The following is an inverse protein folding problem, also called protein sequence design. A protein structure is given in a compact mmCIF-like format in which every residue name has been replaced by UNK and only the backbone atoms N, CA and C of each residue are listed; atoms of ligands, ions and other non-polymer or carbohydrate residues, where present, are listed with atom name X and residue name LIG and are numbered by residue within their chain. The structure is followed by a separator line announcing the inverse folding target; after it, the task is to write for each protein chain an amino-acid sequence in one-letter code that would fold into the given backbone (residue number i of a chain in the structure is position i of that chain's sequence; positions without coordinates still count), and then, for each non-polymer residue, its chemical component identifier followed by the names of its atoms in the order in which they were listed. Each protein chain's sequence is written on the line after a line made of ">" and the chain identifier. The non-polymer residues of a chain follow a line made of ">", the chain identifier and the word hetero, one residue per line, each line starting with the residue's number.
data_IF_473111961074
#
_entry.id   IF_473111961074
#
_cell.length_a   1.000
_cell.length_b   1.000
_cell.length_c   1.000
_cell.angle_alpha   90.00
_cell.angle_beta   90.00
_cell.angle_gamma   90.00
#
_symmetry.space_group_name_H-M   'P 1'
#
loop_
_entity.id
_entity.type
_entity.pdbx_description
1 polymer ?
#
# COMPACT_ATOMS: atom_id res chain seq x y z
N UNK A 1 -26.24 -2.00 20.01
CA UNK A 1 -24.55 -1.64 20.52
C UNK A 1 -23.89 -1.64 19.48
N UNK A 2 -22.92 -1.10 18.99
CA UNK A 2 -21.74 -1.04 18.09
C UNK A 2 -20.94 -1.81 18.34
N UNK A 3 -20.80 -2.51 17.74
CA UNK A 3 -19.46 -3.82 17.38
C UNK A 3 -18.64 -2.80 15.84
N UNK A 4 -17.01 -2.14 16.86
CA UNK A 4 -16.29 -2.08 16.40
C UNK A 4 -15.13 -3.32 15.04
N UNK A 5 -15.66 -2.92 13.86
CA UNK A 5 -15.17 -4.09 12.85
C UNK A 5 -13.81 -3.77 12.04
N UNK A 6 -13.46 -2.52 12.17
CA UNK A 6 -12.14 -2.28 11.53
C UNK A 6 -11.23 -1.27 12.02
N UNK A 7 -9.90 -0.86 12.37
CA UNK A 7 -9.77 0.74 12.91
C UNK A 7 -9.10 0.69 11.67
N UNK A 8 -9.22 2.18 10.96
CA UNK A 8 -8.35 2.59 10.21
C UNK A 8 -7.63 4.15 10.88
N UNK A 9 -6.46 4.06 10.87
CA UNK A 9 -5.56 5.50 11.39
C UNK A 9 -4.40 5.55 10.27
N UNK A 10 -4.07 7.01 10.94
CA UNK A 10 -2.47 7.99 10.43
C UNK A 10 -1.39 7.56 11.30
N UNK A 11 -0.60 8.79 11.20
CA UNK A 11 0.17 8.94 12.50
C UNK A 11 1.45 8.31 12.22
N UNK A 12 1.54 7.13 11.37
CA UNK A 12 2.81 6.31 11.35
C UNK A 12 3.43 6.47 9.93
N UNK A 13 2.66 7.25 8.96
CA UNK A 13 3.55 7.66 7.78
C UNK A 13 3.83 6.37 7.29
N UNK A 14 3.41 4.82 6.96
CA UNK A 14 3.46 3.52 7.04
C UNK A 14 2.61 2.74 6.98
N UNK A 15 2.43 2.19 6.07
CA UNK A 15 1.71 1.06 5.92
C UNK A 15 1.56 0.08 7.51
N UNK A 16 0.83 -0.23 8.58
CA UNK A 16 0.64 -1.30 9.70
C UNK A 16 -0.52 -1.80 9.48
N UNK A 17 -1.08 -3.17 9.85
CA UNK A 17 -2.15 -4.04 9.45
C UNK A 17 -1.56 -5.13 10.35
N UNK A 18 -2.91 -5.11 11.23
CA UNK A 18 -2.48 -6.61 12.33
C UNK A 18 -4.11 -6.98 13.22
N UNK A 19 -4.35 -7.09 13.90
CA UNK A 19 -5.20 -7.63 14.36
C UNK A 19 -5.23 -6.71 16.34
N UNK A 20 -6.00 -6.03 16.87
CA UNK A 20 -5.91 -5.62 18.46
C UNK A 20 -7.23 -6.43 18.83
N UNK A 21 -7.38 -6.82 19.85
CA UNK A 21 -8.50 -8.14 20.27
C UNK A 21 -9.10 -8.51 19.40
N UNK A 22 -8.88 -9.05 18.70
CA UNK A 22 -9.62 -9.19 17.22
C UNK A 22 -10.31 -8.56 15.90
N UNK A 23 -10.11 -7.13 16.70
CA UNK A 23 -10.77 -6.02 15.74
C UNK A 23 -9.39 -5.75 14.44
N UNK A 24 -9.56 -5.92 13.49
CA UNK A 24 -8.65 -5.16 12.23
C UNK A 24 -8.44 -3.89 12.40
N UNK A 25 -6.78 -4.02 12.24
CA UNK A 25 -6.59 -2.74 12.76
C UNK A 25 -5.15 -2.31 10.95
N UNK A 26 -5.50 -1.01 10.89
CA UNK A 26 -4.65 -0.48 9.43
C UNK A 26 -4.32 0.99 9.24
N UNK A 27 -3.13 0.94 9.34
CA UNK A 27 -2.91 2.62 8.61
C UNK A 27 -2.28 2.65 6.89
N UNK A 28 -1.76 3.87 6.67
CA UNK A 28 -1.33 3.97 5.46
C UNK A 28 0.04 4.94 5.38
N UNK A 29 0.01 4.94 4.00
CA UNK A 29 1.12 5.73 3.82
C UNK A 29 0.66 7.16 3.97
N UNK A 30 2.09 7.97 4.34
CA UNK A 30 1.67 9.54 4.22
C UNK A 30 1.24 9.80 2.61
N UNK A 31 0.66 11.36 2.45
CA UNK A 31 0.42 11.72 1.11
C UNK A 31 1.91 12.49 0.77
N UNK A 32 3.04 12.56 1.24
CA UNK A 32 4.39 13.29 1.54
C UNK A 32 5.44 12.49 1.70
N UNK A 33 5.80 12.52 3.00
CA UNK A 33 7.20 11.64 3.55
C UNK A 33 6.67 10.24 4.28
N UNK A 34 7.65 9.56 4.25
CA UNK A 34 7.04 8.27 5.20
C UNK A 34 8.10 7.93 5.77
N UNK A 35 7.88 7.34 7.15
CA UNK A 35 9.00 7.15 8.15
C UNK A 35 9.00 5.35 7.82
N UNK A 36 10.72 5.65 8.18
CA UNK A 36 11.72 4.20 7.66
C UNK A 36 11.38 3.09 9.24
N UNK A 37 10.89 2.30 9.54
CA UNK A 37 11.03 1.18 10.28
C UNK A 37 12.03 0.66 10.46
N UNK A 38 12.96 1.27 11.28
CA UNK A 38 14.09 0.33 11.60
C UNK A 38 14.50 0.76 13.18
N UNK A 39 15.22 -0.79 13.26
CA UNK A 39 15.52 -1.20 14.88
C UNK A 39 16.57 -0.70 15.29
N UNK A 40 16.80 -0.18 16.68
CA UNK A 40 18.32 0.33 16.91
C UNK A 40 18.79 1.97 16.44
N UNK A 41 17.82 2.44 15.70
CA UNK A 41 17.99 3.73 15.70
C UNK A 41 17.76 4.61 16.47
N UNK A 42 18.78 5.59 16.84
CA UNK A 42 18.43 6.85 17.48
C UNK A 42 18.05 8.17 17.28
N UNK A 43 17.80 7.95 15.76
CA UNK A 43 17.28 9.21 14.93
C UNK A 43 16.08 8.70 14.13
N UNK A 44 14.71 9.52 13.99
CA UNK A 44 13.41 9.15 13.43
C UNK A 44 13.98 9.76 11.96
N UNK A 45 13.73 8.70 11.20
CA UNK A 45 14.19 8.52 9.46
C UNK A 45 13.29 8.77 8.46
N UNK A 46 13.32 9.66 7.97
CA UNK A 46 11.94 9.78 6.53
C UNK A 46 12.74 9.16 5.27
N UNK A 47 11.69 8.84 4.45
CA UNK A 47 12.42 7.90 2.76
C UNK A 47 11.20 8.96 2.59
N UNK A 48 11.57 9.05 0.59
CA UNK A 48 10.97 9.72 0.22
C UNK A 48 9.83 8.48 -0.88
N UNK A 49 9.19 7.85 0.03
CA UNK A 49 8.55 6.67 -1.16
C UNK A 49 6.93 7.18 -1.93
N UNK A 50 6.72 6.48 -2.74
CA UNK A 50 5.38 7.67 -3.61
C UNK A 50 3.95 7.70 -2.75
N UNK A 51 3.52 8.63 -2.49
CA UNK A 51 2.57 8.43 -1.61
C UNK A 51 1.40 7.83 -2.17
N UNK A 52 0.42 7.17 -1.31
CA UNK A 52 -0.93 6.16 -1.37
C UNK A 52 -2.18 7.14 -1.40
N UNK A 53 -3.35 6.95 -1.77
CA UNK A 53 -4.59 6.77 -0.97
C UNK A 53 -5.28 5.28 -0.57
N UNK A 54 -6.19 5.11 -0.07
CA UNK A 54 -6.52 3.47 0.36
C UNK A 54 -7.59 3.32 -0.18
N UNK A 55 -8.05 2.82 -1.77
CA UNK A 55 -9.80 2.40 -1.56
C UNK A 55 -10.43 1.88 -1.01
N UNK A 56 -11.29 1.63 -0.12
CA UNK A 56 -12.10 0.82 1.15
C UNK A 56 -13.86 0.09 0.60
N UNK A 57 -13.28 -0.99 0.45
CA UNK A 57 -14.36 -1.88 -0.21
C UNK A 57 -15.04 -2.32 1.44
N UNK A 58 -16.47 -2.10 1.35
CA UNK A 58 -17.27 -2.80 2.58
C UNK A 58 -17.93 -3.65 1.45
N UNK A 59 -18.01 -4.94 1.56
CA UNK A 59 -18.97 -5.91 1.03
C UNK A 59 -19.54 -7.07 2.16
N UNK A 60 -20.57 -7.21 2.53
CA UNK A 60 -20.64 -8.42 2.93
C UNK A 60 -20.29 -8.65 4.35
N UNK A 61 -19.76 -8.09 5.17
CA UNK A 61 -19.14 -7.82 6.68
C UNK A 61 -17.32 -7.85 6.34
N UNK A 62 -17.25 -7.95 5.08
CA UNK A 62 -15.54 -7.91 4.92
C UNK A 62 -15.56 -6.29 4.54
N UNK A 63 -13.99 -6.13 4.93
CA UNK A 63 -13.31 -4.96 4.79
C UNK A 63 -12.16 -5.11 3.56
N UNK A 64 -11.91 -4.41 2.40
CA UNK A 64 -10.49 -4.77 1.73
C UNK A 64 -10.24 -3.32 1.01
N UNK A 65 -9.18 -3.60 1.34
CA UNK A 65 -8.02 -2.35 1.24
C UNK A 65 -7.22 -2.01 -0.02
N UNK A 66 -7.04 -1.65 -1.11
CA UNK A 66 -6.76 -0.99 -2.14
C UNK A 66 -5.71 -0.44 -2.25
N UNK A 67 -4.01 -0.50 -1.44
CA UNK A 67 -3.44 1.23 -2.03
C UNK A 67 -3.58 1.34 -3.42
N UNK A 68 -3.27 2.79 -3.19
CA UNK A 68 -2.97 3.01 -4.88
C UNK A 68 -2.11 4.44 -4.86
N UNK A 69 -1.20 3.84 -5.85
CA UNK A 69 0.55 5.15 -5.69
C UNK A 69 -0.27 5.89 -6.95
N UNK A 70 -0.80 7.11 -6.29
CA UNK A 70 -1.83 8.47 -7.23
C UNK A 70 -0.55 9.02 -7.84
N UNK A 71 0.66 8.70 -7.84
CA UNK A 71 2.30 9.34 -8.09
C UNK A 71 2.94 8.72 -9.22
N UNK A 72 2.39 7.59 -9.40
CA UNK A 72 3.03 6.38 -9.84
C UNK A 72 2.88 6.49 -11.49
N UNK A 73 3.73 6.75 -12.09
CA UNK A 73 3.65 7.42 -13.05
C UNK A 73 4.36 6.26 -14.30
N UNK A 74 4.80 5.15 -13.80
CA UNK A 74 5.71 4.18 -14.15
C UNK A 74 4.92 3.09 -15.59
N UNK A 75 5.39 3.20 -16.67
CA UNK A 75 4.24 2.02 -17.84
C UNK A 75 3.55 1.01 -17.17
N UNK A 76 2.51 0.81 -17.27
CA UNK A 76 1.52 -0.27 -17.46
C UNK A 76 2.07 -1.06 -18.52
N UNK A 77 1.78 -2.87 -18.18
CA UNK A 77 1.56 -3.43 -19.28
C UNK A 77 0.67 -4.71 -19.38
N UNK A 78 0.33 -5.34 -20.20
CA UNK A 78 -0.56 -6.32 -20.19
C UNK A 78 -0.36 -7.55 -19.71
N UNK A 79 -0.34 -8.26 -18.67
CA UNK A 79 -0.21 -9.47 -17.42
C UNK A 79 -0.30 -11.14 -18.75
N UNK A 80 -1.38 -10.47 -19.52
CA UNK A 80 -1.66 -11.20 -20.93
C UNK A 80 -0.74 -11.35 -21.92
N UNK A 81 -0.15 -10.42 -21.90
CA UNK A 81 0.53 -10.15 -22.94
C UNK A 81 2.15 -11.55 -23.34
N UNK A 82 2.22 -12.08 -24.29
CA UNK A 82 3.25 -13.21 -24.64
C UNK A 82 4.78 -12.22 -24.64
N UNK A 83 4.89 -11.46 -24.63
CA UNK A 83 5.89 -10.78 -24.57
C UNK A 83 6.08 -10.20 -23.33
N UNK A 84 5.12 -9.83 -22.40
CA UNK A 84 5.25 -9.54 -20.77
C UNK A 84 5.67 -10.86 -20.10
N UNK A 85 5.29 -11.78 -20.49
CA UNK A 85 5.05 -13.33 -19.85
C UNK A 85 6.66 -13.88 -20.27
N UNK A 86 7.40 -13.62 -21.58
CA UNK A 86 8.66 -14.16 -21.78
C UNK A 86 9.80 -13.06 -21.12
N UNK A 87 9.36 -12.11 -20.69
CA UNK A 87 10.06 -10.80 -20.19
C UNK A 87 11.49 -11.26 -18.65
N UNK A 88 12.43 -11.52 -18.91
CA UNK A 88 13.07 -11.76 -17.83
C UNK A 88 13.49 -11.20 -16.35
N UNK A 89 13.27 -9.99 -17.07
CA UNK A 89 13.61 -8.72 -16.20
C UNK A 89 12.62 -7.73 -16.31
N UNK A 90 12.43 -5.98 -15.57
CA UNK A 90 11.22 -5.59 -15.40
C UNK A 90 11.49 -4.65 -16.77
N UNK A 91 12.85 -4.25 -17.39
CA UNK A 91 13.08 -3.46 -18.44
C UNK A 91 12.82 -4.13 -19.84
N UNK A 92 12.87 -5.52 -19.70
CA UNK A 92 11.86 -6.34 -21.09
C UNK A 92 10.78 -5.88 -21.00
N UNK A 93 10.03 -5.44 -19.94
CA UNK A 93 8.28 -5.26 -19.96
C UNK A 93 7.74 -4.16 -21.03
N UNK A 94 6.88 -4.74 -22.24
CA UNK A 94 6.33 -3.77 -22.73
C UNK A 94 5.62 -3.21 -22.54
N UNK A 95 5.77 -1.65 -22.74
CA UNK A 95 4.83 -0.84 -21.97
C UNK A 95 3.70 -0.76 -23.05
N UNK A 96 2.06 -1.22 -22.17
CA UNK A 96 0.59 -0.93 -22.46
C UNK A 96 0.53 0.94 -22.89
N UNK A 97 0.24 0.95 -24.37
CA UNK A 97 0.03 1.92 -24.79
C UNK A 97 -1.41 2.45 -24.40
#
# INVERSE_FOLDING_TARGET
>A
GGRVKHLFFGHLHRPLHGSWKGIPITSQFSTLHQFVYKFGSKVMLGYHELPTFGAVNLVAGNVVINPHSYLDDHPHFSLRSKAAQNAATPEELPPLD
#
